data_IF_801156490511
#
_entry.id   IF_801156490511
#
_cell.length_a   1.000
_cell.length_b   1.000
_cell.length_c   1.000
_cell.angle_alpha   90.00
_cell.angle_beta   90.00
_cell.angle_gamma   90.00
#
_symmetry.space_group_name_H-M   'P 1'
#
loop_
_entity.id
_entity.type
_entity.pdbx_description
1 polymer ?
#
# COMPACT_ATOMS: atom_id res chain seq x y z
N UNK A 1 2.45 -31.99 31.19
CA UNK A 1 1.11 -31.55 31.28
C UNK A 1 0.27 -32.93 32.36
N UNK A 2 0.80 -33.31 33.26
CA UNK A 2 0.53 -34.69 33.83
C UNK A 2 -0.61 -34.64 34.67
N UNK A 3 -2.08 -34.52 33.98
CA UNK A 3 -3.05 -34.59 34.75
C UNK A 3 -2.69 -35.80 35.23
N UNK A 4 -2.43 -36.02 36.32
CA UNK A 4 -2.62 -37.12 37.54
C UNK A 4 -4.00 -36.64 37.71
N UNK A 5 -4.78 -37.87 37.00
CA UNK A 5 -5.83 -38.44 37.26
C UNK A 5 -5.84 -39.36 38.74
N UNK A 6 -6.02 -39.42 39.60
CA UNK A 6 -6.04 -39.72 40.93
C UNK A 6 -7.78 -39.41 41.55
N UNK A 7 -8.29 -40.40 41.00
CA UNK A 7 -9.67 -40.29 42.30
C UNK A 7 -11.10 -40.84 41.62
N UNK A 8 -11.46 -41.92 40.42
CA UNK A 8 -12.62 -41.79 40.24
C UNK A 8 -13.66 -41.29 42.04
N UNK A 9 -14.73 -40.35 41.68
CA UNK A 9 -15.16 -40.08 42.68
C UNK A 9 -15.79 -40.88 43.16
N UNK A 10 -15.78 -41.82 43.93
CA UNK A 10 -16.61 -42.58 45.06
C UNK A 10 -17.09 -41.80 46.20
N UNK A 11 -18.13 -41.50 46.02
CA UNK A 11 -19.38 -40.70 47.45
C UNK A 11 -19.42 -41.31 48.44
N UNK A 12 -17.98 -41.71 48.90
CA UNK A 12 -18.07 -42.33 50.04
C UNK A 12 -17.28 -41.64 50.98
N UNK A 13 -17.04 -42.04 52.73
CA UNK A 13 -16.20 -41.20 53.49
C UNK A 13 -14.95 -41.49 53.32
N UNK A 14 -13.55 -39.94 53.17
CA UNK A 14 -12.58 -40.39 52.17
C UNK A 14 -11.51 -40.57 53.84
N UNK A 15 -10.97 -41.66 54.26
CA UNK A 15 -10.45 -42.20 55.39
C UNK A 15 -8.75 -41.26 54.60
N UNK A 16 -8.10 -40.59 55.63
CA UNK A 16 -7.38 -39.90 55.43
C UNK A 16 -5.92 -40.34 56.17
N UNK A 17 -5.32 -41.01 55.34
CA UNK A 17 -4.05 -41.81 55.64
C UNK A 17 -2.65 -40.42 56.08
N UNK A 18 -2.14 -40.82 56.79
CA UNK A 18 -0.70 -40.09 57.09
C UNK A 18 0.08 -40.14 56.01
N UNK A 19 -0.33 -40.66 54.57
CA UNK A 19 0.50 -40.53 53.86
C UNK A 19 -0.35 -39.09 52.62
N UNK A 20 -1.29 -39.19 53.13
CA UNK A 20 -2.07 -38.82 51.92
C UNK A 20 -2.45 -37.28 52.28
N UNK A 21 -2.55 -37.32 53.66
CA UNK A 21 -1.95 -35.82 54.39
C UNK A 21 -0.89 -35.09 54.18
N UNK A 22 0.75 -35.38 54.50
CA UNK A 22 1.71 -35.16 53.65
C UNK A 22 1.83 -34.81 52.10
N UNK A 23 1.08 -35.60 51.09
CA UNK A 23 1.09 -35.63 49.62
C UNK A 23 0.00 -34.24 49.81
N UNK A 24 -1.07 -34.13 49.99
CA UNK A 24 -1.60 -33.12 50.01
C UNK A 24 -0.96 -31.82 50.53
N UNK A 25 -0.28 -31.40 51.48
CA UNK A 25 0.60 -30.35 52.22
C UNK A 25 1.35 -30.23 51.38
N UNK A 26 2.41 -30.92 50.16
CA UNK A 26 3.41 -31.36 49.10
C UNK A 26 2.82 -30.56 47.75
N UNK A 27 1.40 -30.98 47.78
CA UNK A 27 1.13 -30.50 46.62
C UNK A 27 0.39 -28.77 46.91
N UNK A 28 -0.25 -28.67 47.79
CA UNK A 28 -0.16 -27.03 48.22
C UNK A 28 0.77 -26.40 48.18
N UNK A 29 1.85 -26.82 48.63
CA UNK A 29 3.05 -25.44 48.37
C UNK A 29 3.49 -25.62 46.71
N UNK A 30 3.64 -26.64 46.51
CA UNK A 30 3.59 -26.88 45.07
C UNK A 30 2.97 -25.72 44.41
N UNK A 31 2.09 -25.67 44.82
CA UNK A 31 0.38 -24.46 44.01
C UNK A 31 1.26 -23.49 44.64
N UNK A 32 1.24 -23.02 45.69
CA UNK A 32 1.67 -21.42 46.37
C UNK A 32 3.24 -21.24 45.43
N UNK A 33 3.95 -22.26 45.34
CA UNK A 33 5.23 -22.16 44.24
C UNK A 33 5.28 -21.68 43.35
N UNK A 34 3.86 -22.13 42.83
CA UNK A 34 4.02 -21.43 41.45
C UNK A 34 2.66 -20.66 40.79
N UNK A 35 2.13 -20.38 41.98
CA UNK A 35 1.11 -18.98 42.27
C UNK A 35 2.47 -17.42 42.03
N UNK A 36 3.17 -18.13 43.21
CA UNK A 36 4.56 -17.20 43.19
C UNK A 36 5.28 -16.55 42.05
N UNK A 37 5.68 -17.56 41.70
CA UNK A 37 6.55 -17.70 40.00
C UNK A 37 5.45 -17.30 39.00
N UNK A 38 4.72 -17.20 39.41
CA UNK A 38 3.63 -16.48 37.85
C UNK A 38 3.25 -15.01 37.95
N UNK A 39 2.93 -14.86 39.57
CA UNK A 39 3.04 -13.22 39.83
C UNK A 39 4.51 -12.72 39.66
N UNK A 40 5.61 -13.42 39.62
CA UNK A 40 6.81 -12.95 39.25
C UNK A 40 6.76 -12.47 37.84
N UNK A 41 6.71 -13.61 36.99
CA UNK A 41 6.41 -13.39 35.50
C UNK A 41 5.34 -12.90 35.17
N UNK A 42 4.37 -12.81 35.54
CA UNK A 42 3.66 -11.74 35.10
C UNK A 42 3.93 -10.34 35.54
N UNK A 43 4.36 -9.76 36.78
CA UNK A 43 4.96 -8.70 36.77
C UNK A 43 6.07 -7.96 35.92
N UNK A 44 7.10 -8.94 35.49
CA UNK A 44 8.20 -8.85 34.60
C UNK A 44 7.39 -8.42 33.12
N UNK A 45 6.47 -9.17 32.68
CA UNK A 45 5.71 -9.09 31.51
C UNK A 45 4.73 -8.22 31.43
N UNK A 46 4.29 -7.06 32.69
CA UNK A 46 3.88 -5.66 32.75
C UNK A 46 5.65 -4.90 32.55
N UNK A 47 6.64 -4.96 33.48
CA UNK A 47 7.35 -3.91 32.80
C UNK A 47 7.88 -4.25 31.13
N UNK A 48 8.29 -5.74 30.85
CA UNK A 48 8.42 -5.30 29.04
C UNK A 48 7.53 -4.81 28.42
N UNK A 49 6.28 -5.07 28.56
CA UNK A 49 5.30 -4.38 28.02
C UNK A 49 5.13 -2.53 28.02
N UNK A 50 5.48 -2.50 29.46
CA UNK A 50 5.76 -0.79 29.12
C UNK A 50 6.78 -0.56 28.42
N UNK A 51 7.93 -0.87 28.42
CA UNK A 51 8.93 -0.56 27.89
C UNK A 51 9.24 -0.48 26.63
N UNK A 52 8.77 -1.66 26.24
CA UNK A 52 8.54 -2.09 24.49
C UNK A 52 7.11 -0.79 23.91
N UNK A 53 6.04 -0.69 24.93
CA UNK A 53 5.17 0.88 24.55
C UNK A 53 5.76 2.12 24.57
N UNK A 54 7.02 2.29 25.61
CA UNK A 54 7.86 3.51 25.66
C UNK A 54 8.40 3.73 24.60
N UNK A 55 9.03 2.75 23.81
CA UNK A 55 10.15 2.44 22.35
C UNK A 55 9.25 2.74 21.27
N UNK A 56 8.13 1.77 21.15
CA UNK A 56 7.38 2.21 20.03
C UNK A 56 6.95 3.61 20.42
N UNK A 57 6.17 4.59 21.18
CA UNK A 57 6.11 5.57 21.42
C UNK A 57 7.02 6.55 21.03
N UNK A 58 8.51 6.40 21.18
CA UNK A 58 9.56 7.28 20.23
C UNK A 58 10.15 7.23 19.11
N UNK A 59 9.69 5.86 18.75
CA UNK A 59 9.52 5.58 17.66
C UNK A 59 8.51 6.31 16.13
N UNK A 60 7.05 6.05 17.07
CA UNK A 60 5.94 6.54 16.27
C UNK A 60 6.44 8.20 16.02
N UNK A 61 6.78 9.14 17.22
CA UNK A 61 7.18 10.36 16.83
C UNK A 61 8.16 10.85 16.55
N UNK A 62 8.95 10.00 16.25
CA UNK A 62 10.50 10.12 15.35
C UNK A 62 9.47 10.16 13.74
N UNK A 63 9.00 9.34 13.35
CA UNK A 63 8.26 8.76 11.82
C UNK A 63 7.46 10.10 11.99
N UNK A 64 7.08 10.64 12.76
CA UNK A 64 5.72 11.85 12.73
C UNK A 64 6.82 13.11 12.41
N UNK A 65 8.00 13.19 13.08
CA UNK A 65 8.77 14.57 12.27
C UNK A 65 9.09 14.37 10.93
N UNK A 66 9.82 12.75 10.77
CA UNK A 66 9.93 12.85 9.13
C UNK A 66 9.05 13.13 8.29
N UNK A 67 8.08 12.56 8.58
CA UNK A 67 6.45 13.16 7.96
C UNK A 67 6.67 14.23 7.50
N UNK A 68 6.68 15.02 8.87
CA UNK A 68 6.44 16.69 8.63
C UNK A 68 7.75 17.39 7.85
N UNK A 69 8.64 16.80 7.92
CA UNK A 69 9.57 17.02 7.28
C UNK A 69 9.74 17.10 5.87
N UNK A 70 9.22 15.84 5.48
CA UNK A 70 9.05 15.59 4.00
C UNK A 70 8.11 16.01 3.67
N UNK A 71 6.65 16.97 4.09
CA UNK A 71 5.78 17.20 3.67
C UNK A 71 6.75 18.56 3.55
N UNK A 72 7.00 19.41 4.34
CA UNK A 72 7.50 20.72 3.95
C UNK A 72 8.66 21.00 3.14
N UNK A 73 9.24 20.00 2.58
CA UNK A 73 10.17 19.68 1.94
C UNK A 73 9.53 19.92 0.53
N UNK A 74 8.06 19.00 0.00
CA UNK A 74 7.69 18.35 -0.78
C UNK A 74 6.81 19.99 -1.15
N UNK A 75 6.26 20.53 -0.31
CA UNK A 75 5.70 21.69 -0.63
C UNK A 75 6.48 23.09 -0.69
N UNK A 76 7.57 22.99 -0.22
CA UNK A 76 8.94 24.08 -0.70
C UNK A 76 9.13 23.53 -1.98
N UNK A 77 9.02 22.62 -2.87
CA UNK A 77 9.39 21.93 -3.92
C UNK A 77 8.69 22.25 -4.98
N UNK A 78 7.04 22.40 -4.68
CA UNK A 78 6.32 22.65 -5.16
C UNK A 78 6.00 24.25 -5.43
N UNK A 79 6.17 24.85 -4.65
CA UNK A 79 6.28 26.34 -4.43
C UNK A 79 7.23 26.75 -5.12
N UNK A 80 8.53 26.57 -5.17
CA UNK A 80 9.35 26.43 -6.50
C UNK A 80 9.44 26.37 -7.80
N UNK A 81 8.63 25.03 -8.04
CA UNK A 81 8.21 24.49 -9.33
C UNK A 81 6.74 25.33 -9.75
N UNK A 82 6.12 26.32 -8.95
CA UNK A 82 5.01 27.04 -9.50
C UNK A 82 5.97 27.90 -9.77
N UNK A 83 7.00 28.71 -9.21
CA UNK A 83 7.54 30.18 -9.76
C UNK A 83 7.89 30.01 -11.05
N UNK A 84 8.65 28.79 -10.90
CA UNK A 84 9.90 28.61 -11.97
C UNK A 84 8.98 28.53 -13.24
N UNK A 85 7.34 27.72 -13.13
CA UNK A 85 6.66 27.84 -14.27
C UNK A 85 5.59 29.01 -14.45
N UNK A 86 5.40 30.01 -13.42
CA UNK A 86 5.04 31.28 -13.65
C UNK A 86 5.70 32.24 -14.70
N UNK A 87 7.11 32.34 -14.07
CA UNK A 87 7.97 32.74 -14.64
C UNK A 87 8.22 32.82 -16.11
N UNK A 88 8.81 31.33 -16.28
CA UNK A 88 8.36 30.58 -17.88
C UNK A 88 7.26 31.30 -18.37
N UNK A 89 6.09 31.38 -18.07
CA UNK A 89 4.78 31.69 -18.42
C UNK A 89 4.92 33.00 -18.79
N UNK A 90 5.51 34.20 -18.14
CA UNK A 90 5.78 35.29 -18.11
C UNK A 90 6.76 35.80 -19.61
N UNK A 91 7.81 34.95 -19.25
CA UNK A 91 8.75 34.75 -20.68
C UNK A 91 8.07 34.50 -21.71
N UNK A 92 7.50 33.81 -21.97
CA UNK A 92 6.78 33.33 -23.39
C UNK A 92 5.67 34.25 -23.54
N UNK A 93 4.82 35.07 -22.73
CA UNK A 93 3.93 36.21 -23.12
C UNK A 93 4.30 37.47 -23.75
N UNK A 94 6.03 37.36 -22.66
CA UNK A 94 7.18 38.58 -23.32
C UNK A 94 7.34 38.35 -24.83
N UNK A 95 7.80 37.11 -24.95
CA UNK A 95 8.57 36.69 -26.21
C UNK A 95 6.89 36.62 -27.48
N UNK A 96 6.04 36.49 -27.42
CA UNK A 96 5.19 36.29 -28.15
C UNK A 96 4.41 37.97 -28.43
N UNK A 97 4.46 38.68 -27.24
CA UNK A 97 4.47 40.06 -27.50
C UNK A 97 5.46 40.94 -28.22
N UNK A 98 6.60 41.09 -27.76
CA UNK A 98 7.74 41.07 -29.11
C UNK A 98 7.85 40.18 -30.44
N UNK A 99 7.50 39.19 -30.72
CA UNK A 99 7.10 38.75 -32.00
C UNK A 99 5.84 39.29 -32.49
N UNK A 100 5.04 39.83 -31.65
CA UNK A 100 3.86 40.67 -32.23
C UNK A 100 3.80 42.11 -32.94
N UNK A 101 5.16 42.59 -31.96
CA UNK A 101 5.83 44.05 -32.35
C UNK A 101 6.43 44.30 -33.37
N UNK A 102 7.49 42.74 -33.50
CA UNK A 102 8.09 42.75 -34.38
C UNK A 102 7.33 42.49 -36.19
N UNK A 103 6.13 41.71 -35.92
CA UNK A 103 5.14 41.69 -37.24
C UNK A 103 4.63 43.04 -37.61
N UNK A 104 4.35 43.96 -36.47
CA UNK A 104 3.59 45.01 -36.72
C UNK A 104 4.53 46.18 -37.56
N UNK A 105 5.95 46.05 -37.44
CA UNK A 105 7.12 46.61 -37.37
C UNK A 105 7.74 46.33 -38.99
N UNK A 106 7.35 44.79 -39.53
CA UNK A 106 7.81 44.52 -40.94
C UNK A 106 6.54 45.67 -41.59
N UNK A 107 6.61 46.09 -42.37
CA UNK A 107 5.94 46.52 -43.48
C UNK A 107 6.14 45.23 -44.82
N UNK A 108 4.70 44.66 -44.47
CA UNK A 108 4.86 43.59 -45.96
C UNK A 108 5.05 44.13 -47.00
N UNK A 109 5.98 43.62 -48.28
CA UNK A 109 6.32 43.65 -49.47
C UNK A 109 5.09 42.96 -50.10
N UNK A 110 4.23 43.72 -49.99
CA UNK A 110 2.68 43.10 -51.19
C UNK A 110 3.22 43.05 -52.78
N UNK A 111 2.26 42.34 -53.23
CA UNK A 111 2.75 42.00 -54.52
C UNK A 111 4.52 41.01 -55.09
N UNK A 112 3.88 39.45 -55.22
CA UNK A 112 2.43 38.74 -56.10
C UNK A 112 2.64 37.73 -55.63
N UNK A 113 1.83 36.64 -55.52
CA UNK A 113 1.61 35.56 -55.70
C UNK A 113 1.11 34.75 -56.97
N UNK A 114 2.06 34.19 -57.94
CA UNK A 114 1.70 33.46 -59.08
C UNK A 114 0.95 32.54 -58.76
N UNK A 115 -0.09 32.20 -59.47
CA UNK A 115 -0.32 30.75 -59.24
C UNK A 115 -0.08 29.59 -59.99
N UNK A 116 -0.57 28.53 -59.19
CA UNK A 116 -0.40 27.17 -59.33
C UNK A 116 0.26 26.24 -59.11
N UNK A 117 0.17 25.38 -58.22
CA UNK A 117 0.66 24.13 -57.83
C UNK A 117 -0.16 22.71 -57.44
N UNK A 118 -1.08 22.28 -58.38
CA UNK A 118 -1.52 21.05 -58.52
C UNK A 118 -1.55 20.51 -57.21
N UNK A 119 -2.92 20.08 -56.26
CA UNK A 119 -3.06 18.99 -55.62
C UNK A 119 -2.61 17.81 -56.05
N UNK A 120 -2.06 16.98 -54.68
CA UNK A 120 -1.76 15.75 -55.01
C UNK A 120 -2.96 15.10 -54.71
N UNK A 121 -3.11 13.51 -55.37
CA UNK A 121 -4.25 12.81 -54.58
C UNK A 121 -4.41 12.28 -53.46
N UNK A 122 -5.56 12.37 -53.04
CA UNK A 122 -5.39 11.89 -51.51
C UNK A 122 -5.39 10.11 -51.61
N UNK A 123 -4.42 9.27 -50.95
CA UNK A 123 -4.67 8.06 -50.70
C UNK A 123 -5.30 7.34 -49.64
N UNK A 124 -6.37 6.92 -50.16
CA UNK A 124 -7.48 6.15 -49.94
C UNK A 124 -6.73 5.15 -48.99
N UNK A 125 -6.86 5.03 -47.50
CA UNK A 125 -6.85 3.67 -47.00
C UNK A 125 -7.84 2.93 -46.96
N UNK A 126 -7.54 1.73 -47.96
CA UNK A 126 -8.24 0.07 -47.58
C UNK A 126 -8.68 0.11 -46.52
N UNK A 127 -9.81 0.16 -46.57
CA UNK A 127 -10.61 -0.79 -45.29
C UNK A 127 -10.76 -2.12 -45.34
N UNK A 128 -10.03 -3.15 -45.34
CA UNK A 128 -10.25 -4.66 -45.52
C UNK A 128 -10.74 -5.08 -43.89
N UNK A 129 -12.29 -5.15 -44.96
CA UNK A 129 -13.38 -5.61 -43.99
C UNK A 129 -13.22 -7.53 -44.81
N UNK A 130 -12.42 -8.27 -43.93
CA UNK A 130 -12.79 -10.08 -44.49
C UNK A 130 -13.21 -10.11 -43.02
N UNK A 131 -14.56 -10.61 -42.71
CA UNK A 131 -15.10 -11.42 -41.72
C UNK A 131 -15.02 -12.90 -42.73
N UNK A 132 -14.68 -13.66 -42.22
CA UNK A 132 -14.29 -15.38 -42.79
C UNK A 132 -13.66 -16.57 -42.21
N UNK A 133 -14.07 -17.26 -40.89
CA UNK A 133 -13.97 -18.49 -41.10
C UNK A 133 -12.22 -18.52 -41.40
N UNK A 134 -11.86 -19.15 -40.13
CA UNK A 134 -11.24 -20.47 -39.59
C UNK A 134 -10.83 -20.38 -38.22
N UNK A 135 -11.81 -22.01 -37.88
CA UNK A 135 -11.32 -22.46 -36.74
C UNK A 135 -10.39 -23.20 -36.62
N UNK A 136 -10.07 -22.80 -35.47
CA UNK A 136 -8.70 -23.03 -34.59
C UNK A 136 -9.49 -23.24 -33.12
N UNK A 137 -9.69 -24.29 -32.83
CA UNK A 137 -9.87 -24.66 -31.31
C UNK A 137 -8.98 -23.95 -30.13
N UNK A 138 -9.55 -22.99 -29.80
CA UNK A 138 -8.79 -22.36 -28.89
C UNK A 138 -8.92 -23.04 -27.71
N UNK A 139 -7.77 -24.51 -27.53
CA UNK A 139 -7.25 -24.95 -26.35
C UNK A 139 -7.59 -23.81 -24.94
N UNK A 140 -8.48 -24.06 -24.39
CA UNK A 140 -8.93 -23.20 -22.88
C UNK A 140 -7.89 -22.42 -22.36
N UNK A 141 -7.15 -21.58 -21.96
CA UNK A 141 -6.47 -21.03 -21.33
C UNK A 141 -6.68 -21.40 -19.94
N UNK A 142 -6.05 -21.67 -18.97
CA UNK A 142 -6.84 -21.49 -17.52
C UNK A 142 -7.32 -20.31 -16.87
N UNK A 143 -8.50 -20.49 -16.34
CA UNK A 143 -9.29 -18.44 -16.20
C UNK A 143 -7.52 -17.90 -15.40
N UNK A 144 -7.57 -16.90 -15.33
CA UNK A 144 -6.96 -16.24 -14.13
C UNK A 144 -7.27 -16.23 -13.16
N UNK A 145 -6.74 -16.83 -11.78
CA UNK A 145 -6.59 -17.58 -11.08
C UNK A 145 -5.81 -16.32 -9.91
N UNK A 146 -6.29 -16.04 -8.78
CA UNK A 146 -5.84 -14.86 -8.06
C UNK A 146 -5.02 -16.28 -6.95
N UNK A 147 -4.10 -15.66 -6.22
CA UNK A 147 -3.14 -16.75 -5.02
C UNK A 147 -4.41 -17.02 -4.50
N UNK A 148 -5.32 -16.98 -3.92
CA UNK A 148 -6.55 -16.95 -3.26
C UNK A 148 -7.99 -17.91 -3.97
N UNK A 149 -7.94 -18.07 -4.72
CA UNK A 149 -8.86 -19.40 -5.88
C UNK A 149 -9.83 -18.51 -6.35
N UNK A 150 -9.64 -17.30 -6.38
CA UNK A 150 -10.76 -16.12 -7.21
C UNK A 150 -10.88 -15.98 -8.51
N UNK A 151 -11.62 -16.08 -9.29
CA UNK A 151 -11.54 -16.01 -10.94
C UNK A 151 -11.39 -14.35 -11.30
N UNK A 152 -11.42 -14.21 -11.80
CA UNK A 152 -10.25 -12.91 -12.49
C UNK A 152 -11.46 -12.40 -13.72
N UNK A 153 -12.14 -11.73 -13.37
CA UNK A 153 -12.86 -10.71 -14.53
C UNK A 153 -12.67 -9.46 -15.54
N UNK A 154 -12.11 -9.27 -16.24
CA UNK A 154 -11.17 -8.27 -16.46
C UNK A 154 -12.86 -7.40 -16.74
N UNK A 155 -13.21 -5.92 -16.16
CA UNK A 155 -14.04 -4.93 -16.19
C UNK A 155 -14.07 -5.00 -17.85
N UNK A 156 -14.90 -4.83 -18.76
CA UNK A 156 -15.19 -4.02 -20.31
C UNK A 156 -14.38 -2.89 -20.42
N UNK A 157 -14.45 -2.09 -19.38
CA UNK A 157 -13.34 -0.56 -19.67
C UNK A 157 -12.27 -1.53 -20.30
N UNK A 158 -11.51 -2.30 -19.74
CA UNK A 158 -10.42 -2.69 -20.42
C UNK A 158 -9.71 -3.98 -20.63
N UNK A 159 -11.15 -4.56 -21.37
CA UNK A 159 -11.41 -5.46 -22.68
C UNK A 159 -10.87 -4.60 -24.11
#
# INVERSE_FOLDING_TARGET
>A
MDLVQEGEHNGGAVLWSPRKFREAGERQLQREQAEEQEKLHKADMKKLKANNALYKKKIAEEKRVAKEMAKEEREKEKEKRAQEQAQKKQQKEEEKQAAEAREITQPSQITQATTSKKQAPKRKRVERCTGGASGVNSEEAPPKVTRTGRNITIPKKFR
#
